data_IF_434432062863
#
_entry.id   IF_434432062863
#
_cell.length_a   1.000
_cell.length_b   1.000
_cell.length_c   1.000
_cell.angle_alpha   90.00
_cell.angle_beta   90.00
_cell.angle_gamma   90.00
#
_symmetry.space_group_name_H-M   'P 1'
#
loop_
_entity.id
_entity.type
_entity.pdbx_description
1 polymer ?
#
# COMPACT_ATOMS: atom_id res chain seq x y z
N UNK A 1 -2.44 9.01 10.90
CA UNK A 1 -2.84 9.15 9.13
C UNK A 1 -2.03 9.13 7.96
N UNK A 2 -0.98 10.69 8.66
CA UNK A 2 0.61 10.77 7.62
C UNK A 2 1.57 9.72 7.99
N UNK A 3 1.95 9.33 8.67
CA UNK A 3 2.85 7.80 8.93
C UNK A 3 1.94 6.53 8.26
N UNK A 4 1.05 6.61 8.03
CA UNK A 4 0.34 4.98 7.70
C UNK A 4 0.43 5.27 6.09
N UNK A 5 0.03 6.97 5.12
CA UNK A 5 -0.19 7.16 4.26
C UNK A 5 1.38 7.34 3.81
N UNK A 6 2.49 7.68 4.64
CA UNK A 6 3.74 7.61 4.29
C UNK A 6 4.17 5.81 3.93
N UNK A 7 3.91 4.94 4.88
CA UNK A 7 3.96 3.63 4.49
C UNK A 7 3.36 2.92 3.58
N UNK A 8 2.74 3.56 3.12
CA UNK A 8 1.69 3.15 1.66
C UNK A 8 2.18 3.50 0.52
N UNK A 9 2.65 4.74 0.69
CA UNK A 9 3.32 5.50 -0.60
C UNK A 9 4.88 4.29 -1.01
N UNK A 10 5.78 4.50 0.01
CA UNK A 10 6.83 3.66 0.15
C UNK A 10 6.72 2.44 -0.51
N UNK A 11 5.66 1.42 0.54
CA UNK A 11 5.25 -0.14 0.01
C UNK A 11 5.01 -0.36 -1.42
N UNK A 12 4.66 0.91 -1.83
CA UNK A 12 4.01 0.87 -3.53
C UNK A 12 5.29 1.82 -4.31
N UNK A 13 6.41 2.18 -4.42
CA UNK A 13 7.45 2.79 -4.59
C UNK A 13 8.31 1.40 -4.79
N UNK A 14 8.48 0.40 -4.22
CA UNK A 14 8.74 -1.18 -3.30
C UNK A 14 8.20 -2.02 -4.45
N UNK A 15 7.00 -1.89 -4.99
CA UNK A 15 6.18 -3.36 -5.25
C UNK A 15 7.13 -2.15 -7.12
N UNK A 16 6.65 -1.13 -7.39
CA UNK A 16 7.03 -0.58 -8.96
C UNK A 16 8.68 -1.07 -9.38
N UNK A 17 9.21 -0.86 -7.99
CA UNK A 17 10.90 -1.09 -7.93
C UNK A 17 11.04 -2.28 -8.54
N UNK A 18 10.68 -3.66 -7.33
CA UNK A 18 10.41 -4.69 -7.82
C UNK A 18 9.86 -5.14 -9.35
N UNK A 19 8.81 -4.93 -9.83
CA UNK A 19 8.09 -4.73 -11.18
C UNK A 19 8.87 -4.79 -12.07
N UNK A 20 9.93 -3.42 -12.06
CA UNK A 20 10.73 -2.83 -13.04
C UNK A 20 11.94 -3.55 -12.74
N UNK A 21 12.59 -4.37 -11.95
CA UNK A 21 13.42 -5.48 -11.82
C UNK A 21 13.22 -7.12 -12.27
N UNK A 22 11.69 -7.12 -12.63
CA UNK A 22 11.42 -8.12 -13.36
C UNK A 22 11.39 -9.48 -12.06
N UNK A 23 11.88 -9.10 -10.56
CA UNK A 23 11.60 -9.83 -9.83
C UNK A 23 10.37 -10.43 -9.65
N UNK A 24 9.67 -11.75 -9.98
CA UNK A 24 8.78 -12.24 -9.75
C UNK A 24 8.22 -12.80 -8.01
N UNK A 25 9.42 -12.85 -7.51
CA UNK A 25 9.44 -13.53 -5.69
C UNK A 25 9.27 -12.32 -5.22
N UNK A 26 10.11 -11.02 -5.71
CA UNK A 26 10.01 -9.42 -4.96
C UNK A 26 8.60 -8.97 -5.00
N UNK A 27 8.37 -9.05 -6.51
CA UNK A 27 7.02 -8.49 -6.68
C UNK A 27 5.79 -8.97 -6.35
N UNK A 28 5.66 -10.25 -5.63
CA UNK A 28 4.56 -10.66 -5.05
C UNK A 28 4.68 -10.56 -3.35
N UNK A 29 5.75 -10.46 -3.30
CA UNK A 29 6.11 -10.31 -1.69
C UNK A 29 5.67 -8.15 -1.27
N UNK A 30 5.73 -7.55 -2.31
CA UNK A 30 5.79 -6.83 -2.21
C UNK A 30 4.21 -5.71 -2.31
N UNK A 31 3.66 -6.45 -3.08
CA UNK A 31 2.14 -6.58 -3.41
C UNK A 31 1.36 -6.74 -2.44
N UNK A 32 1.42 -8.13 -1.74
CA UNK A 32 0.78 -8.58 -0.54
C UNK A 32 1.12 -7.36 0.61
N UNK A 33 2.37 -6.71 0.70
CA UNK A 33 2.62 -5.73 1.65
C UNK A 33 1.94 -4.22 1.66
N UNK A 34 2.11 -3.93 0.18
CA UNK A 34 1.50 -2.95 -0.25
C UNK A 34 -0.34 -3.35 -0.38
N UNK A 35 -0.88 -4.06 -0.47
CA UNK A 35 -2.20 -4.44 -0.44
C UNK A 35 -3.06 -4.50 1.28
N UNK A 36 -1.81 -5.05 2.08
CA UNK A 36 -2.49 -4.99 3.81
C UNK A 36 -2.41 -3.98 4.12
N UNK A 37 -1.27 -3.07 4.07
CA UNK A 37 -1.19 -1.44 4.42
C UNK A 37 -2.29 -0.78 3.82
N UNK A 38 -2.98 -0.83 2.32
CA UNK A 38 -4.24 -0.55 1.63
C UNK A 38 -5.13 -0.94 2.75
N UNK A 39 -5.55 -1.65 3.00
CA UNK A 39 -6.37 -2.47 3.84
C UNK A 39 -6.37 -2.20 4.90
N UNK A 40 -5.73 -1.87 5.65
CA UNK A 40 -5.17 -1.33 7.07
C UNK A 40 -5.84 0.63 7.00
N UNK A 41 -5.50 1.07 6.05
CA UNK A 41 -5.95 2.49 5.64
C UNK A 41 -7.30 2.96 5.32
N UNK A 42 -7.85 1.54 4.75
CA UNK A 42 -9.53 1.41 4.62
C UNK A 42 -10.26 1.30 6.03
N UNK A 43 -9.46 0.97 6.65
CA UNK A 43 -10.23 0.10 7.75
C UNK A 43 -10.03 1.24 8.94
N UNK A 44 -8.59 1.83 8.94
CA UNK A 44 -8.50 3.26 9.63
C UNK A 44 -9.73 4.24 9.15
N UNK A 45 -9.98 4.49 8.00
CA UNK A 45 -10.76 5.40 6.82
C UNK A 45 -11.81 4.97 7.79
N UNK A 46 -12.35 4.01 7.38
CA UNK A 46 -13.92 3.44 7.94
C UNK A 46 -14.20 4.00 9.82
N UNK A 47 -12.85 3.62 10.41
CA UNK A 47 -13.19 3.49 11.98
C UNK A 47 -13.72 5.11 12.45
N UNK A 48 -12.59 5.81 11.36
CA UNK A 48 -12.83 7.21 11.89
C UNK A 48 -13.89 8.20 11.13
N UNK A 49 -14.73 7.90 10.28
CA UNK A 49 -15.76 8.06 9.09
C UNK A 49 -15.17 9.16 7.91
N UNK A 50 -13.97 8.71 7.75
CA UNK A 50 -13.15 9.68 7.05
C UNK A 50 -13.57 9.05 5.64
N UNK A 51 -13.88 10.24 4.37
CA UNK A 51 -13.84 9.64 3.15
C UNK A 51 -12.85 8.79 2.91
N UNK A 52 -13.08 7.17 1.94
CA UNK A 52 -12.36 6.55 1.14
C UNK A 52 -12.11 7.45 -0.07
N UNK A 53 -10.63 7.47 -0.55
CA UNK A 53 -10.49 8.41 -1.47
C UNK A 53 -11.17 7.13 -2.87
N UNK A 54 -12.05 7.93 -3.56
CA UNK A 54 -12.60 7.55 -4.79
C UNK A 54 -11.71 7.54 -5.86
N UNK A 55 -10.90 6.75 -6.36
CA UNK A 55 -9.91 6.50 -7.82
C UNK A 55 -10.85 6.22 -8.74
#
# INVERSE_FOLDING_TARGET
MEELQNKLNQARAEFHQAVAANELALEDAAWAKYMDLRFEMVQYKKANNLPLATY
#
